data_IF_492133092736
#
_entry.id   IF_492133092736
#
_cell.length_a   1.000
_cell.length_b   1.000
_cell.length_c   1.000
_cell.angle_alpha   90.00
_cell.angle_beta   90.00
_cell.angle_gamma   90.00
#
_symmetry.space_group_name_H-M   'P 1'
#
loop_
_entity.id
_entity.type
_entity.pdbx_description
1 polymer ?
#
# COMPACT_ATOMS: atom_id res chain seq x y z
N UNK A 1 -38.65 -76.10 -4.91
CA UNK A 1 -38.94 -75.04 -3.93
C UNK A 1 -38.00 -73.67 -4.10
N UNK A 2 -38.87 -73.05 -4.25
CA UNK A 2 -38.23 -71.48 -4.20
C UNK A 2 -38.78 -70.58 -3.61
N UNK A 3 -38.95 -69.79 -2.72
CA UNK A 3 -39.52 -68.37 -1.97
C UNK A 3 -38.49 -67.91 -1.47
N UNK A 4 -38.44 -66.25 -1.53
CA UNK A 4 -38.10 -64.54 -1.49
C UNK A 4 -38.74 -64.60 0.30
N UNK A 5 -37.84 -64.03 1.11
CA UNK A 5 -38.29 -62.55 1.80
C UNK A 5 -36.95 -62.10 2.72
N UNK A 6 -36.25 -61.13 2.47
CA UNK A 6 -35.68 -59.72 2.89
C UNK A 6 -35.76 -58.91 2.75
N UNK A 7 -36.74 -57.82 2.44
CA UNK A 7 -36.30 -55.89 2.40
C UNK A 7 -37.48 -55.16 3.41
N UNK A 8 -37.34 -54.90 4.07
CA UNK A 8 -38.26 -54.28 5.00
C UNK A 8 -37.49 -53.98 5.84
N UNK A 9 -36.37 -53.20 5.55
CA UNK A 9 -35.66 -52.34 7.48
C UNK A 9 -35.37 -50.78 7.23
N UNK A 10 -34.93 -50.53 5.86
CA UNK A 10 -34.58 -49.02 5.91
C UNK A 10 -35.21 -47.95 5.79
N UNK A 11 -37.11 -48.84 5.64
CA UNK A 11 -37.90 -47.18 5.31
C UNK A 11 -38.33 -46.34 6.46
N UNK A 12 -37.84 -47.01 7.99
CA UNK A 12 -38.08 -46.32 9.45
C UNK A 12 -37.40 -44.97 9.27
N UNK A 13 -35.77 -44.73 9.17
CA UNK A 13 -34.98 -44.32 9.73
C UNK A 13 -35.09 -42.63 9.29
N UNK A 14 -35.33 -42.65 7.74
CA UNK A 14 -35.44 -41.18 6.55
C UNK A 14 -36.69 -40.36 7.01
N UNK A 15 -38.09 -41.15 7.55
CA UNK A 15 -39.26 -40.42 8.43
C UNK A 15 -39.03 -39.63 9.79
N UNK A 16 -38.14 -39.86 10.07
CA UNK A 16 -37.90 -39.26 11.78
C UNK A 16 -37.05 -37.78 11.61
N UNK A 17 -35.73 -38.56 10.81
CA UNK A 17 -34.99 -37.00 10.71
C UNK A 17 -35.06 -36.10 10.17
N UNK A 18 -36.55 -35.88 9.04
CA UNK A 18 -37.70 -34.79 8.44
C UNK A 18 -38.58 -34.07 9.35
N UNK A 19 -38.86 -34.98 10.74
CA UNK A 19 -39.63 -34.34 11.29
C UNK A 19 -38.92 -33.39 12.56
N UNK A 20 -37.58 -33.18 13.10
CA UNK A 20 -36.71 -32.82 13.63
C UNK A 20 -36.24 -31.59 12.95
N UNK A 21 -36.19 -31.56 11.68
CA UNK A 21 -36.16 -30.02 11.13
C UNK A 21 -36.82 -29.37 10.77
N UNK A 22 -38.14 -29.75 10.97
CA UNK A 22 -39.57 -29.30 10.73
C UNK A 22 -40.00 -28.32 11.70
N UNK A 23 -39.61 -28.24 13.30
CA UNK A 23 -39.73 -28.27 14.38
C UNK A 23 -38.87 -27.32 14.83
N UNK A 24 -37.50 -27.45 14.83
CA UNK A 24 -36.63 -26.50 14.71
C UNK A 24 -37.07 -25.28 14.08
N UNK A 25 -37.21 -24.51 12.80
CA UNK A 25 -37.96 -23.84 11.67
C UNK A 25 -39.11 -23.23 11.88
N UNK A 26 -39.50 -23.74 13.50
CA UNK A 26 -40.98 -23.41 14.38
C UNK A 26 -40.29 -22.18 15.40
N UNK A 27 -39.38 -22.63 16.20
CA UNK A 27 -39.13 -22.13 16.91
C UNK A 27 -38.09 -20.91 17.18
N UNK A 28 -37.98 -19.92 16.07
CA UNK A 28 -37.64 -19.17 15.19
C UNK A 28 -38.86 -17.67 15.17
N UNK A 29 -39.77 -18.10 15.10
CA UNK A 29 -40.81 -17.39 14.65
C UNK A 29 -41.51 -16.34 15.95
N UNK A 30 -41.65 -16.89 16.56
CA UNK A 30 -42.45 -16.64 17.83
C UNK A 30 -41.62 -15.23 18.97
N UNK A 31 -40.66 -14.53 18.42
CA UNK A 31 -40.09 -13.86 19.37
C UNK A 31 -39.01 -12.49 18.18
N UNK A 32 -40.06 -11.57 17.75
CA UNK A 32 -40.40 -10.28 17.52
C UNK A 32 -41.47 -9.62 17.11
N UNK A 33 -42.58 -9.90 17.88
CA UNK A 33 -43.52 -8.37 17.85
C UNK A 33 -43.86 -8.11 19.13
N UNK A 34 -43.76 -6.76 18.77
CA UNK A 34 -44.28 -5.96 20.35
C UNK A 34 -44.20 -4.53 19.62
N UNK A 35 -45.00 -3.47 20.33
CA UNK A 35 -45.96 -2.80 19.67
C UNK A 35 -44.97 -1.34 20.14
N UNK A 36 -44.76 -0.66 19.35
CA UNK A 36 -44.80 1.41 19.34
C UNK A 36 -45.72 1.68 18.13
N UNK A 37 -46.69 2.38 18.37
CA UNK A 37 -47.68 3.46 18.06
C UNK A 37 -47.40 4.22 16.63
N UNK A 38 -48.73 3.85 16.02
CA UNK A 38 -48.99 4.44 14.86
C UNK A 38 -49.29 6.20 14.65
N UNK A 39 -49.01 6.72 14.03
CA UNK A 39 -49.58 7.47 13.10
C UNK A 39 -49.10 8.19 12.01
N UNK A 40 -50.02 9.28 11.62
CA UNK A 40 -49.55 10.18 10.58
C UNK A 40 -48.79 9.82 8.86
N UNK A 41 -50.09 10.34 7.94
CA UNK A 41 -49.95 10.81 6.82
C UNK A 41 -49.32 9.43 5.85
N UNK A 42 -50.23 9.23 5.08
CA UNK A 42 -50.37 8.61 3.45
C UNK A 42 -51.27 9.55 2.99
N UNK A 43 -50.26 10.25 1.78
CA UNK A 43 -50.95 11.19 0.30
C UNK A 43 -49.70 11.51 -0.31
N UNK A 44 -49.78 12.15 -1.63
CA UNK A 44 -50.18 11.11 -3.03
C UNK A 44 -48.33 11.10 -3.75
N UNK A 45 -49.03 10.86 -5.14
CA UNK A 45 -49.97 10.46 -6.19
C UNK A 45 -49.50 8.97 -7.16
N UNK A 46 -49.95 9.23 -8.22
CA UNK A 46 -49.42 8.35 -9.66
C UNK A 46 -49.90 8.67 -10.86
N UNK A 47 -49.35 8.39 -11.80
CA UNK A 47 -49.32 8.04 -13.28
C UNK A 47 -49.94 9.71 -13.70
N UNK A 48 -49.09 9.77 -15.07
CA UNK A 48 -48.70 9.01 -16.10
C UNK A 48 -48.16 9.64 -17.35
N UNK A 49 -47.59 9.63 -18.24
CA UNK A 49 -46.52 10.01 -18.98
C UNK A 49 -47.28 10.12 -20.56
N UNK A 50 -46.99 11.09 -21.42
CA UNK A 50 -47.27 11.17 -22.98
C UNK A 50 -46.60 12.83 -23.62
N UNK A 51 -46.19 13.04 -25.02
CA UNK A 51 -45.96 12.08 -25.93
C UNK A 51 -46.25 13.08 -27.16
N UNK A 52 -45.11 13.02 -28.06
CA UNK A 52 -45.07 13.54 -29.45
C UNK A 52 -45.02 15.32 -29.32
N UNK A 53 -44.71 15.80 -30.50
CA UNK A 53 -44.52 16.23 -31.66
C UNK A 53 -42.51 16.78 -31.78
N UNK A 54 -41.66 17.17 -32.94
CA UNK A 54 -41.60 17.10 -34.02
C UNK A 54 -41.53 18.19 -34.96
N UNK A 55 -41.13 19.33 -35.05
CA UNK A 55 -40.78 19.56 -36.74
C UNK A 55 -39.83 20.92 -36.62
N UNK A 56 -39.05 20.87 -37.41
CA UNK A 56 -38.18 21.22 -38.56
C UNK A 56 -37.51 23.22 -38.58
N UNK A 57 -36.40 23.49 -38.96
CA UNK A 57 -36.16 24.52 -39.87
C UNK A 57 -35.57 25.65 -38.64
N UNK A 58 -34.62 26.34 -39.00
CA UNK A 58 -33.90 26.73 -40.56
C UNK A 58 -32.83 27.47 -40.40
N UNK A 59 -31.58 27.28 -41.06
CA UNK A 59 -30.18 27.94 -41.20
C UNK A 59 -30.04 29.28 -41.08
N UNK A 60 -28.84 29.57 -40.53
CA UNK A 60 -28.51 31.09 -40.86
C UNK A 60 -26.61 30.40 -40.09
N UNK A 61 -25.92 30.77 -41.43
CA UNK A 61 -24.63 30.62 -40.95
C UNK A 61 -24.11 31.87 -41.69
N UNK A 62 -22.64 32.72 -40.70
CA UNK A 62 -21.93 33.99 -41.79
C UNK A 62 -20.51 33.39 -41.74
N UNK A 63 -19.87 33.54 -42.38
CA UNK A 63 -18.23 33.58 -42.56
C UNK A 63 -17.55 34.62 -42.69
N UNK A 64 -16.59 34.86 -41.87
CA UNK A 64 -15.40 36.16 -42.28
C UNK A 64 -13.96 36.18 -42.71
N UNK A 65 -13.83 35.73 -43.57
CA UNK A 65 -12.17 36.02 -43.79
C UNK A 65 -11.85 36.95 -44.88
N UNK A 66 -11.21 38.05 -44.82
CA UNK A 66 -10.24 39.06 -45.52
C UNK A 66 -9.16 39.17 -44.68
N UNK A 67 -8.06 39.06 -44.42
CA UNK A 67 -7.33 40.01 -45.68
C UNK A 67 -6.88 41.09 -46.05
N UNK A 68 -5.65 42.22 -45.72
CA UNK A 68 -4.33 41.71 -45.99
C UNK A 68 -3.79 42.62 -46.20
N UNK A 69 -2.10 42.89 -45.89
CA UNK A 69 -0.75 43.80 -46.15
C UNK A 69 -0.03 43.47 -45.73
N UNK A 70 0.96 43.84 -47.26
CA UNK A 70 2.23 43.57 -47.04
C UNK A 70 2.77 44.71 -46.54
N UNK A 71 4.38 45.30 -45.83
CA UNK A 71 5.50 46.10 -45.99
C UNK A 71 6.61 45.32 -46.12
N UNK A 72 7.40 45.66 -47.04
CA UNK A 72 8.93 45.15 -46.99
C UNK A 72 9.96 46.19 -47.48
N UNK A 73 11.11 46.06 -46.63
CA UNK A 73 12.23 46.58 -47.10
C UNK A 73 13.15 45.67 -45.50
N UNK A 74 14.82 45.58 -45.50
CA UNK A 74 15.69 45.38 -46.82
C UNK A 74 16.53 46.58 -46.56
N UNK A 75 17.82 46.25 -46.56
CA UNK A 75 19.23 46.84 -46.12
C UNK A 75 19.66 46.17 -44.64
N UNK A 76 21.39 45.82 -44.59
CA UNK A 76 22.46 46.25 -44.90
C UNK A 76 22.62 47.25 -43.97
N UNK A 77 23.68 47.55 -43.09
CA UNK A 77 25.10 46.76 -43.37
C UNK A 77 26.23 47.20 -42.17
N UNK A 78 27.36 45.88 -41.83
CA UNK A 78 28.70 46.38 -41.39
C UNK A 78 29.41 47.22 -40.27
N UNK A 79 29.69 46.86 -39.26
CA UNK A 79 31.46 47.32 -39.15
C UNK A 79 30.88 48.96 -38.24
N UNK A 80 31.91 48.82 -37.08
CA UNK A 80 33.17 48.55 -36.51
C UNK A 80 33.28 49.19 -35.12
N UNK A 81 34.13 49.08 -33.98
CA UNK A 81 34.39 49.01 -32.65
C UNK A 81 35.04 50.48 -32.38
N UNK A 82 34.54 51.18 -31.45
CA UNK A 82 35.30 51.89 -30.30
C UNK A 82 34.69 52.31 -29.26
N UNK A 83 35.41 51.82 -28.12
CA UNK A 83 35.41 52.76 -26.78
C UNK A 83 36.95 52.35 -25.86
N UNK A 84 37.64 53.73 -25.50
CA UNK A 84 39.26 53.11 -25.24
C UNK A 84 39.10 54.00 -23.77
N UNK A 85 39.90 53.56 -23.30
CA UNK A 85 40.22 53.12 -21.59
C UNK A 85 39.76 55.17 -21.10
N UNK A 86 39.20 55.25 -19.90
CA UNK A 86 40.49 55.91 -19.34
C UNK A 86 40.17 55.87 -17.66
N UNK A 87 40.95 55.51 -16.81
CA UNK A 87 41.50 56.11 -15.55
C UNK A 87 40.47 55.14 -14.27
N UNK A 88 41.42 54.36 -13.64
CA UNK A 88 41.35 54.02 -12.15
C UNK A 88 41.44 55.36 -11.27
N UNK A 89 40.70 55.46 -9.88
CA UNK A 89 41.95 55.55 -8.68
C UNK A 89 41.53 54.42 -7.26
N UNK A 90 42.52 54.35 -7.22
CA UNK A 90 42.22 53.73 -5.31
C UNK A 90 41.61 52.01 -5.06
N UNK A 91 42.20 51.33 -5.58
CA UNK A 91 42.93 50.22 -4.33
C UNK A 91 42.29 50.25 -3.02
N UNK A 92 41.45 49.27 -2.94
CA UNK A 92 41.17 48.82 -0.96
C UNK A 92 41.42 47.38 -1.27
N UNK A 93 41.69 47.61 0.07
CA UNK A 93 42.29 45.83 0.18
C UNK A 93 41.24 45.18 0.69
N UNK A 94 41.65 43.57 0.02
CA UNK A 94 40.28 42.59 0.54
C UNK A 94 41.41 41.55 0.55
N UNK A 95 41.27 41.54 2.01
CA UNK A 95 42.24 40.57 2.86
C UNK A 95 42.40 38.98 2.55
N UNK A 96 43.30 38.68 2.04
CA UNK A 96 43.76 37.28 1.29
C UNK A 96 44.35 36.62 2.62
N UNK A 97 42.92 36.18 3.47
CA UNK A 97 42.86 35.76 4.61
C UNK A 97 43.57 34.12 4.36
N UNK A 98 44.92 33.85 4.75
CA UNK A 98 45.44 32.93 4.70
C UNK A 98 44.65 31.67 4.74
N UNK A 99 44.82 30.48 3.85
CA UNK A 99 44.58 29.13 3.43
C UNK A 99 45.54 28.74 5.71
N UNK A 100 45.17 28.53 6.59
CA UNK A 100 46.21 28.00 7.11
C UNK A 100 45.86 26.95 7.81
N UNK A 101 46.92 25.77 7.07
CA UNK A 101 46.51 24.44 7.32
C UNK A 101 46.35 24.08 8.66
N UNK A 102 44.96 24.69 9.63
CA UNK A 102 44.61 23.76 10.71
C UNK A 102 44.49 22.10 10.76
N UNK A 103 45.98 21.67 11.28
CA UNK A 103 45.83 19.93 11.05
C UNK A 103 45.39 19.87 12.30
N UNK A 104 43.75 19.57 11.76
CA UNK A 104 42.88 18.63 12.56
C UNK A 104 43.36 17.01 12.81
N UNK A 105 44.04 16.97 13.71
CA UNK A 105 44.26 15.95 13.72
C UNK A 105 43.14 15.14 15.00
N UNK A 106 42.27 15.36 14.40
CA UNK A 106 41.19 14.64 15.49
C UNK A 106 41.62 13.62 15.93
N UNK A 107 41.36 13.03 16.60
CA UNK A 107 41.46 11.53 16.96
C UNK A 107 40.17 10.71 16.70
N UNK A 108 40.26 10.17 15.81
CA UNK A 108 39.20 9.68 15.14
C UNK A 108 38.23 8.62 16.76
N UNK A 109 36.92 9.35 17.38
CA UNK A 109 36.70 9.13 18.64
C UNK A 109 36.49 7.18 18.67
N UNK A 110 37.09 6.57 19.54
CA UNK A 110 37.39 5.07 19.37
C UNK A 110 36.00 4.32 19.72
N UNK A 111 35.30 4.43 18.97
CA UNK A 111 33.69 3.71 19.07
C UNK A 111 34.00 2.83 19.69
N UNK A 112 33.52 2.36 20.90
CA UNK A 112 33.53 1.38 22.01
C UNK A 112 32.23 0.31 21.26
N UNK A 113 32.32 -1.31 21.06
CA UNK A 113 31.64 -1.89 21.28
C UNK A 113 30.18 -1.84 21.75
N UNK A 114 29.87 -0.90 22.68
CA UNK A 114 28.74 -0.41 23.02
C UNK A 114 28.07 0.31 22.46
N UNK A 115 29.17 1.68 21.67
CA UNK A 115 28.46 2.77 21.09
C UNK A 115 27.70 2.16 20.31
N UNK A 116 28.70 1.33 19.17
CA UNK A 116 28.38 0.40 18.05
C UNK A 116 27.12 -0.28 18.22
N UNK A 117 26.94 -0.95 19.10
CA UNK A 117 25.68 -1.76 19.42
C UNK A 117 24.10 -0.77 19.85
N UNK A 118 24.72 0.64 20.42
CA UNK A 118 23.78 1.53 20.53
C UNK A 118 23.35 1.93 19.59
N UNK A 119 24.02 2.70 18.10
CA UNK A 119 23.71 2.81 16.76
C UNK A 119 22.93 1.59 16.06
N UNK A 120 23.40 0.38 15.70
CA UNK A 120 22.93 -0.93 15.30
C UNK A 120 21.71 -1.09 15.62
N UNK A 121 21.36 -0.62 17.24
CA UNK A 121 19.83 -0.48 17.77
C UNK A 121 19.10 0.57 17.79
N UNK A 122 19.56 1.49 17.44
CA UNK A 122 18.26 2.41 16.82
C UNK A 122 18.56 2.85 15.38
N UNK A 123 19.43 2.27 14.58
CA UNK A 123 19.03 1.97 13.16
C UNK A 123 17.85 0.54 13.01
N UNK A 124 18.07 -0.48 13.74
CA UNK A 124 17.10 -1.62 13.30
C UNK A 124 16.22 -1.58 14.38
N UNK A 125 15.89 -0.16 14.97
CA UNK A 125 14.80 -0.25 16.27
C UNK A 125 13.50 -1.00 15.90
N UNK A 126 12.60 -0.95 14.43
CA UNK A 126 11.52 -1.00 14.21
C UNK A 126 11.78 -2.69 14.03
N UNK A 127 12.50 -2.83 13.24
CA UNK A 127 12.81 -5.05 13.48
C UNK A 127 12.55 -5.64 15.06
N UNK A 128 13.31 -4.88 15.90
CA UNK A 128 13.13 -5.29 16.89
C UNK A 128 12.17 -5.18 17.74
N UNK A 129 11.58 -4.30 17.44
CA UNK A 129 10.19 -4.08 18.24
C UNK A 129 9.36 -4.65 17.46
N UNK A 130 9.38 -4.71 16.45
CA UNK A 130 8.28 -6.04 15.62
C UNK A 130 8.73 -7.47 16.68
N UNK A 131 9.78 -8.11 16.31
CA UNK A 131 10.27 -9.39 16.41
C UNK A 131 9.61 -9.50 18.09
N UNK A 132 9.96 -8.29 18.61
CA UNK A 132 9.31 -8.62 20.76
C UNK A 132 7.88 -8.86 20.00
N UNK A 133 7.28 -7.88 20.03
CA UNK A 133 6.01 -7.68 19.26
C UNK A 133 4.74 -8.83 19.16
N UNK A 134 5.57 -9.71 17.74
CA UNK A 134 5.65 -10.78 17.51
C UNK A 134 5.34 -12.69 18.55
N UNK A 135 6.82 -12.04 19.59
CA UNK A 135 6.79 -13.19 20.84
C UNK A 135 5.69 -12.52 21.73
N UNK A 136 5.37 -11.49 22.23
CA UNK A 136 4.36 -11.33 22.49
C UNK A 136 2.91 -11.99 22.58
N UNK A 137 2.79 -10.92 20.98
CA UNK A 137 1.60 -12.06 20.06
C UNK A 137 1.38 -13.66 20.37
N UNK A 138 2.36 -14.04 20.42
CA UNK A 138 2.57 -15.68 20.51
C UNK A 138 1.84 -16.22 21.78
N UNK A 139 2.58 -15.27 22.90
CA UNK A 139 2.39 -15.85 24.65
C UNK A 139 1.17 -15.25 25.39
N UNK A 140 0.72 -13.74 24.65
CA UNK A 140 -0.61 -13.23 25.39
C UNK A 140 -1.39 -13.06 24.33
N UNK A 141 -2.83 -13.66 24.07
CA UNK A 141 -3.87 -13.43 23.68
C UNK A 141 -5.16 -12.80 23.87
N UNK A 142 -5.59 -11.53 23.14
CA UNK A 142 -6.71 -11.25 23.07
C UNK A 142 -7.85 -11.93 23.15
N UNK A 143 -8.89 -12.47 24.06
CA UNK A 143 -9.99 -13.26 23.42
C UNK A 143 -10.57 -13.31 22.04
N UNK A 144 -10.58 -14.38 21.76
CA UNK A 144 -11.15 -14.40 20.12
C UNK A 144 -12.75 -13.88 20.27
N UNK A 145 -13.81 -13.63 21.50
CA UNK A 145 -14.51 -13.09 21.23
C UNK A 145 -14.74 -11.40 21.31
N UNK A 146 -13.52 -10.82 21.43
CA UNK A 146 -13.50 -9.62 21.31
C UNK A 146 -11.86 -9.12 20.40
N UNK A 147 -11.73 -9.94 19.65
CA UNK A 147 -11.01 -9.95 18.39
C UNK A 147 -11.46 -9.09 17.22
N UNK A 148 -12.27 -9.52 16.95
CA UNK A 148 -13.10 -8.57 15.64
C UNK A 148 -13.65 -7.30 15.95
N UNK A 149 -13.46 -6.93 17.44
CA UNK A 149 -14.12 -5.50 17.56
C UNK A 149 -12.36 -4.97 17.87
N UNK A 150 -11.77 -5.60 18.29
CA UNK A 150 -10.23 -4.92 18.53
C UNK A 150 -9.48 -5.05 17.68
N UNK A 151 -9.08 -5.72 16.56
CA UNK A 151 -8.26 -5.50 14.91
C UNK A 151 -9.54 -4.52 14.22
N UNK A 152 -10.96 -4.28 14.33
CA UNK A 152 -11.18 -3.19 13.93
C UNK A 152 -11.23 -1.66 14.29
N UNK A 153 -10.87 -2.22 15.34
CA UNK A 153 -10.15 -0.39 16.43
C UNK A 153 -9.27 0.34 15.92
N UNK A 154 -9.22 -1.28 15.94
CA UNK A 154 -6.61 -1.00 15.92
C UNK A 154 -6.72 -0.24 14.61
N UNK A 155 -7.28 -1.06 13.30
CA UNK A 155 -7.20 -0.96 12.14
C UNK A 155 -7.43 0.46 11.85
N UNK A 156 -8.70 0.99 12.46
CA UNK A 156 -8.81 2.57 11.90
C UNK A 156 -8.35 3.74 12.64
N UNK A 157 -7.95 3.27 13.73
CA UNK A 157 -7.26 4.57 14.57
C UNK A 157 -6.18 4.58 14.03
N UNK A 158 -5.18 3.11 13.79
CA UNK A 158 -3.89 3.45 13.53
C UNK A 158 -3.93 3.52 12.10
N UNK A 159 -4.94 3.50 11.34
CA UNK A 159 -4.82 4.03 9.88
C UNK A 159 -4.95 5.53 9.93
N UNK A 160 -5.69 6.13 10.44
CA UNK A 160 -6.34 7.91 10.73
C UNK A 160 -4.68 8.36 11.16
N UNK A 161 -4.08 7.61 12.74
CA UNK A 161 -3.04 8.56 12.96
C UNK A 161 -1.67 8.22 11.65
N UNK A 162 -1.85 7.02 11.05
CA UNK A 162 -0.67 7.18 9.96
C UNK A 162 -0.68 8.09 8.75
N UNK A 163 -2.45 7.87 8.24
CA UNK A 163 -2.23 8.93 7.32
C UNK A 163 -2.08 10.48 7.73
N UNK A 164 -3.23 11.01 8.48
CA UNK A 164 -3.04 12.27 9.63
C UNK A 164 -1.69 12.52 9.36
N UNK A 165 -0.43 12.09 10.11
CA UNK A 165 1.11 12.38 9.82
C UNK A 165 1.52 12.22 8.78
N UNK A 166 0.77 11.32 7.63
CA UNK A 166 1.87 11.21 6.24
C UNK A 166 1.03 13.19 5.85
N UNK A 167 -0.50 13.52 5.73
CA UNK A 167 -0.74 14.51 5.41
C UNK A 167 0.06 15.76 6.12
N UNK A 168 0.24 15.60 7.17
CA UNK A 168 1.15 16.85 8.05
C UNK A 168 2.79 17.06 7.51
N UNK A 169 3.19 15.88 7.19
CA UNK A 169 4.67 15.70 6.67
C UNK A 169 4.94 15.44 5.09
N UNK A 170 3.95 15.13 4.29
CA UNK A 170 3.60 15.01 2.79
C UNK A 170 4.09 16.40 2.24
N UNK A 171 4.93 16.60 0.96
CA UNK A 171 5.66 17.55 0.68
C UNK A 171 4.94 18.74 -0.32
N UNK A 172 3.97 19.73 -0.73
CA UNK A 172 3.11 19.53 -1.90
C UNK A 172 3.70 20.29 -2.61
N UNK A 173 4.93 21.16 -2.31
CA UNK A 173 6.18 21.36 -3.18
C UNK A 173 6.70 20.36 -4.27
N UNK A 174 7.28 19.39 -3.11
CA UNK A 174 8.03 18.33 -3.85
C UNK A 174 7.15 16.77 -4.65
N UNK A 175 5.62 17.05 -4.07
CA UNK A 175 4.78 16.65 -5.27
C UNK A 175 4.38 17.00 -6.79
N UNK A 176 4.32 18.78 -6.31
CA UNK A 176 3.93 19.63 -7.46
C UNK A 176 5.54 18.81 -8.57
N UNK A 177 6.61 19.90 -7.63
CA UNK A 177 7.71 19.22 -8.70
C UNK A 177 8.01 18.05 -9.35
N UNK A 178 7.70 16.98 -8.83
CA UNK A 178 7.91 15.72 -9.38
C UNK A 178 6.64 15.08 -10.29
N UNK A 179 6.14 15.97 -10.40
CA UNK A 179 4.77 16.16 -10.78
C UNK A 179 4.81 15.33 -12.32
N UNK A 180 5.26 16.54 -13.24
CA UNK A 180 6.41 16.32 -14.37
C UNK A 180 6.79 14.71 -15.03
N UNK A 181 7.04 14.31 -14.09
CA UNK A 181 7.96 12.76 -13.78
C UNK A 181 6.90 11.61 -14.10
N UNK A 182 5.94 12.09 -15.26
CA UNK A 182 4.87 11.07 -15.16
C UNK A 182 5.22 9.74 -15.76
N UNK A 183 6.14 9.89 -16.42
CA UNK A 183 6.80 8.52 -16.74
C UNK A 183 7.35 7.42 -15.77
N UNK A 184 7.88 8.17 -14.90
CA UNK A 184 8.13 7.12 -13.60
C UNK A 184 7.29 6.98 -12.74
N UNK A 185 5.95 7.49 -13.07
CA UNK A 185 4.76 7.64 -11.91
C UNK A 185 4.02 6.17 -12.42
N UNK A 186 3.58 5.99 -14.06
CA UNK A 186 3.14 4.92 -14.26
C UNK A 186 3.96 4.09 -14.47
N UNK A 187 5.23 4.47 -14.50
CA UNK A 187 6.21 3.03 -14.52
C UNK A 187 6.48 2.02 -12.92
N UNK A 188 6.55 3.00 -12.18
CA UNK A 188 6.24 2.25 -10.59
C UNK A 188 5.15 2.00 -10.29
N UNK A 189 3.73 2.48 -10.36
CA UNK A 189 2.80 1.74 -9.87
C UNK A 189 1.98 0.61 -11.17
N UNK A 190 2.82 0.41 -12.21
CA UNK A 190 1.91 -0.54 -13.34
C UNK A 190 2.96 -1.46 -12.78
N UNK A 191 4.26 -1.57 -12.60
CA UNK A 191 5.23 -2.59 -11.52
C UNK A 191 4.60 -2.76 -10.09
N UNK A 192 4.40 -2.14 -9.08
CA UNK A 192 3.64 -2.38 -7.92
C UNK A 192 2.16 -2.85 -7.65
N UNK A 193 1.87 -2.45 -8.74
CA UNK A 193 0.14 -3.64 -8.83
C UNK A 193 0.33 -4.42 -9.93
N UNK A 194 0.62 -4.26 -11.18
CA UNK A 194 0.17 -5.13 -11.82
C UNK A 194 1.06 -5.94 -12.13
N UNK A 195 2.63 -5.63 -12.33
CA UNK A 195 3.63 -6.74 -11.98
C UNK A 195 3.70 -7.54 -11.06
N UNK A 196 3.38 -7.01 -9.89
CA UNK A 196 3.72 -7.76 -8.92
C UNK A 196 2.56 -8.69 -8.93
N UNK A 197 1.03 -8.21 -8.90
CA UNK A 197 0.27 -9.35 -8.64
C UNK A 197 -0.09 -10.36 -9.79
N UNK A 198 0.53 -10.40 -11.36
CA UNK A 198 0.28 -10.96 -12.09
C UNK A 198 1.48 -11.86 -12.36
N UNK A 199 2.94 -11.58 -11.52
CA UNK A 199 3.42 -12.79 -11.56
C UNK A 199 2.91 -13.69 -10.23
N UNK A 200 2.53 -13.25 -8.85
CA UNK A 200 2.22 -14.26 -7.91
C UNK A 200 0.98 -14.48 -8.10
N UNK A 201 -0.31 -14.18 -8.99
CA UNK A 201 -0.88 -15.29 -9.76
C UNK A 201 -0.74 -16.21 -10.36
N UNK A 202 0.34 -15.87 -11.35
CA UNK A 202 1.18 -17.20 -12.14
C UNK A 202 1.78 -18.02 -10.95
N UNK A 203 2.73 -17.50 -10.62
CA UNK A 203 3.22 -18.64 -9.31
C UNK A 203 2.00 -19.55 -8.44
N UNK A 204 0.99 -18.87 -7.84
CA UNK A 204 -0.03 -19.55 -7.25
C UNK A 204 -0.29 -20.48 -7.91
N UNK A 205 -1.01 -20.31 -9.43
CA UNK A 205 -2.00 -20.89 -10.31
C UNK A 205 -0.78 -22.41 -10.53
N UNK A 206 0.28 -21.71 -10.73
CA UNK A 206 1.29 -22.99 -11.62
C UNK A 206 1.77 -23.86 -9.96
N UNK A 207 1.61 -23.56 -8.90
CA UNK A 207 2.22 -24.36 -7.86
C UNK A 207 0.63 -24.99 -7.01
N UNK A 208 -0.46 -24.17 -7.03
CA UNK A 208 -1.59 -24.95 -6.63
C UNK A 208 -2.31 -26.14 -7.61
N UNK A 209 -1.79 -26.98 -8.17
CA UNK A 209 -2.39 -27.59 -9.12
C UNK A 209 -3.11 -28.91 -8.46
N UNK A 210 -2.91 -29.38 -7.26
CA UNK A 210 -2.95 -29.91 -5.63
C UNK A 210 -3.65 -29.35 -5.26
N UNK A 211 -4.91 -29.76 -4.50
CA UNK A 211 -5.79 -29.50 -3.11
C UNK A 211 -4.83 -29.56 -2.14
N UNK A 212 -4.18 -30.93 -2.01
CA UNK A 212 -3.01 -31.08 -0.70
C UNK A 212 -2.16 -30.00 -0.47
N UNK A 213 -1.66 -29.09 -1.61
CA UNK A 213 -0.07 -28.58 -1.78
C UNK A 213 -0.16 -27.64 -0.85
N UNK A 214 -1.13 -26.96 -0.45
CA UNK A 214 -1.39 -25.86 0.88
C UNK A 214 -2.95 -24.82 0.95
N UNK A 215 -2.87 -24.48 2.21
CA UNK A 215 -4.31 -24.14 2.67
C UNK A 215 -4.89 -22.94 2.00
N UNK A 216 -5.53 -22.77 1.42
CA UNK A 216 -6.60 -22.04 0.30
C UNK A 216 -6.58 -20.73 1.16
N UNK A 217 -6.49 -20.64 2.38
CA UNK A 217 -6.71 -19.29 2.46
C UNK A 217 -5.10 -18.16 2.73
N UNK A 218 -3.95 -19.41 2.98
CA UNK A 218 -2.80 -18.59 2.26
C UNK A 218 -2.57 -18.79 0.96
N UNK A 219 -3.36 -19.24 0.14
CA UNK A 219 -3.00 -18.79 -1.62
C UNK A 219 -4.07 -17.43 -1.72
N UNK A 220 -4.92 -17.21 -1.63
CA UNK A 220 -6.04 -16.36 -1.07
C UNK A 220 -4.49 -14.85 -1.07
N UNK A 221 -4.67 -15.33 0.17
CA UNK A 221 -3.28 -14.30 1.21
C UNK A 221 -1.97 -13.71 0.17
N UNK A 222 -1.89 -14.97 -0.39
CA UNK A 222 -0.48 -14.72 -1.19
C UNK A 222 -0.60 -13.72 -2.77
N UNK A 223 -1.69 -13.64 -3.24
CA UNK A 223 -2.27 -12.79 -4.63
C UNK A 223 -2.72 -11.56 -4.08
N UNK A 224 -3.70 -11.27 -2.59
CA UNK A 224 -3.89 -10.34 -1.66
C UNK A 224 -2.58 -9.20 -1.71
N UNK A 225 -1.75 -10.44 -0.56
CA UNK A 225 -0.52 -9.49 -0.56
C UNK A 225 0.31 -9.15 -1.78
N UNK A 226 -0.18 -9.52 -2.99
CA UNK A 226 0.89 -9.13 -3.99
C UNK A 226 -0.15 -7.76 -4.83
N UNK A 227 -1.14 -7.54 -4.32
CA UNK A 227 -1.97 -6.25 -4.95
C UNK A 227 -2.27 -5.20 -4.04
N UNK A 228 -1.43 -5.08 -2.88
CA UNK A 228 -1.32 -4.60 -1.94
C UNK A 228 -0.45 -3.44 -2.20
N UNK A 229 -1.08 -1.71 -1.55
CA UNK A 229 0.03 -1.04 -1.71
C UNK A 229 1.17 -1.01 -1.25
N UNK A 230 2.52 -0.17 -1.24
CA UNK A 230 3.30 -0.02 -1.25
C UNK A 230 3.69 0.55 0.34
N UNK A 231 4.52 0.27 0.83
CA UNK A 231 4.90 0.19 2.58
C UNK A 231 5.67 2.50 2.66
N UNK A 232 4.83 2.90 3.08
CA UNK A 232 5.49 4.66 3.04
C UNK A 232 6.16 4.65 4.00
N UNK A 233 6.51 4.26 5.48
CA UNK A 233 7.52 4.31 6.04
C UNK A 233 8.79 4.12 5.83
N UNK A 234 8.89 2.35 6.05
CA UNK A 234 10.41 1.31 5.97
C UNK A 234 10.97 2.53 3.96
N UNK A 235 10.38 2.51 3.44
CA UNK A 235 10.99 2.65 1.57
C UNK A 235 11.58 3.58 1.77
N UNK A 236 11.09 4.90 2.54
CA UNK A 236 11.77 6.69 2.19
C UNK A 236 13.03 6.61 3.21
N UNK A 237 12.75 6.01 4.55
CA UNK A 237 14.44 5.09 4.93
C UNK A 237 15.21 5.16 4.71
N UNK A 238 14.97 3.57 3.84
CA UNK A 238 15.88 3.06 3.33
C UNK A 238 16.47 3.27 2.19
N UNK A 239 15.45 3.94 1.10
CA UNK A 239 15.86 4.70 -0.13
C UNK A 239 17.04 5.83 0.27
N UNK A 240 16.81 6.73 2.04
CA UNK A 240 17.57 7.66 2.58
C UNK A 240 18.64 6.87 2.74
N UNK A 241 19.12 6.14 3.45
CA UNK A 241 19.98 5.61 3.79
C UNK A 241 21.25 4.77 2.85
N UNK A 242 20.55 4.36 1.53
CA UNK A 242 21.12 3.93 0.75
C UNK A 242 21.40 4.84 -0.51
N UNK A 243 21.46 5.96 -0.21
CA UNK A 243 21.60 7.50 -0.97
C UNK A 243 21.02 7.68 -2.37
N UNK A 244 19.82 6.56 -2.64
CA UNK A 244 18.73 7.23 -3.23
C UNK A 244 18.21 8.39 -3.94
N UNK A 245 16.83 8.46 -4.40
CA UNK A 245 16.28 9.17 -5.08
C UNK A 245 14.31 9.30 -3.80
N UNK A 246 14.94 9.99 -2.34
CA UNK A 246 13.73 10.31 -1.39
C UNK A 246 12.78 10.67 -1.70
N UNK A 247 12.70 11.78 -2.78
CA UNK A 247 11.62 12.56 -3.04
C UNK A 247 11.00 11.67 -4.13
N UNK A 248 11.36 10.88 -5.03
CA UNK A 248 10.87 10.03 -5.80
C UNK A 248 10.15 8.80 -5.01
N UNK A 249 10.55 8.46 -3.71
CA UNK A 249 9.91 7.43 -3.22
C UNK A 249 8.68 8.12 -2.60
N UNK A 250 9.07 9.06 -1.70
CA UNK A 250 7.96 9.87 -0.95
C UNK A 250 6.73 9.94 -1.66
N UNK A 251 6.80 10.66 -2.80
CA UNK A 251 6.12 10.78 -4.22
C UNK A 251 5.16 9.64 -4.45
N UNK A 252 5.84 8.24 -4.95
CA UNK A 252 5.00 6.82 -5.16
C UNK A 252 4.57 6.23 -4.60
N UNK A 253 5.28 6.50 -2.81
CA UNK A 253 4.49 6.05 -1.37
C UNK A 253 3.33 6.44 -1.74
N UNK A 254 3.12 8.10 -1.98
CA UNK A 254 2.34 8.94 -1.57
C UNK A 254 0.85 8.56 -2.85
N UNK A 255 1.08 8.35 -3.79
CA UNK A 255 0.59 8.05 -4.98
C UNK A 255 0.19 6.16 -5.22
N UNK A 256 0.60 5.64 -4.43
CA UNK A 256 0.77 4.09 -4.54
C UNK A 256 -0.58 3.85 -3.39
N UNK A 257 -0.24 4.61 -2.11
CA UNK A 257 -1.24 4.29 -1.23
C UNK A 257 -2.46 5.23 -1.51
N UNK A 258 -2.61 6.12 -1.90
CA UNK A 258 -3.85 6.80 -2.62
C UNK A 258 -4.82 5.93 -3.82
N UNK A 259 -4.05 5.56 -4.61
CA UNK A 259 -4.46 4.75 -5.99
C UNK A 259 -4.84 3.65 -5.36
N UNK A 260 -3.89 2.89 -4.43
CA UNK A 260 -4.32 1.15 -4.04
C UNK A 260 -5.23 0.62 -3.35
N UNK A 261 -6.29 2.06 -2.60
CA UNK A 261 -7.80 2.36 -2.62
C UNK A 261 -9.02 1.72 -3.44
N UNK A 262 -8.52 2.02 -4.80
CA UNK A 262 -8.91 1.95 -5.93
C UNK A 262 -8.71 0.92 -6.64
N UNK A 263 -7.58 0.70 -6.82
CA UNK A 263 -6.50 -0.81 -7.23
C UNK A 263 -6.61 -2.32 -6.61
N UNK A 264 -6.47 -2.00 -5.77
CA UNK A 264 -6.23 -3.06 -4.83
C UNK A 264 -7.60 -4.21 -4.46
N UNK A 265 -8.93 -3.71 -4.71
CA UNK A 265 -10.06 -3.83 -4.45
C UNK A 265 -10.57 -4.82 -5.90
N UNK A 266 -10.36 -4.18 -7.00
CA UNK A 266 -10.20 -4.61 -8.57
C UNK A 266 -9.68 -5.57 -8.93
N UNK A 267 -8.00 -5.68 -8.64
CA UNK A 267 -7.15 -6.43 -8.97
C UNK A 267 -7.64 -8.34 -7.98
N UNK A 268 -8.11 -7.88 -6.80
CA UNK A 268 -8.39 -8.98 -5.79
C UNK A 268 -9.52 -9.87 -6.18
N UNK A 269 -10.54 -8.68 -6.33
CA UNK A 269 -11.61 -9.75 -7.26
C UNK A 269 -11.67 -9.79 -8.39
N UNK A 270 -10.90 -9.22 -9.61
CA UNK A 270 -10.37 -10.11 -10.64
C UNK A 270 -9.58 -11.55 -10.59
N UNK A 271 -8.54 -11.80 -9.74
CA UNK A 271 -7.91 -12.66 -9.60
C UNK A 271 -9.09 -13.60 -8.89
N UNK A 272 -9.85 -13.35 -7.66
CA UNK A 272 -11.01 -14.09 -7.00
C UNK A 272 -11.71 -14.59 -7.89
N UNK A 273 -12.28 -13.85 -8.88
CA UNK A 273 -13.37 -14.46 -9.68
C UNK A 273 -12.84 -15.49 -11.05
N UNK A 274 -11.77 -15.77 -11.35
CA UNK A 274 -11.02 -16.85 -11.87
C UNK A 274 -11.24 -18.10 -10.58
N UNK A 275 -12.48 -18.81 -11.52
CA UNK A 275 -12.56 -20.39 -10.68
C UNK A 275 -11.33 -21.45 -10.25
N UNK A 276 -11.31 -21.19 -9.05
CA UNK A 276 -10.39 -22.10 -8.99
C UNK A 276 -10.70 -22.83 -7.62
N UNK A 277 -10.11 -24.05 -6.97
CA UNK A 277 -9.99 -25.13 -6.16
C UNK A 277 -9.77 -23.68 -4.70
N UNK A 278 -9.04 -23.45 -4.60
CA UNK A 278 -8.70 -22.22 -3.38
C UNK A 278 -9.26 -20.90 -3.30
N UNK A 279 -10.14 -20.68 -4.56
CA UNK A 279 -11.45 -19.26 -4.30
C UNK A 279 -12.69 -19.71 -4.24
N UNK A 280 -12.90 -21.14 -4.10
CA UNK A 280 -13.99 -21.96 -3.19
C UNK A 280 -14.49 -21.49 -2.03
N UNK A 281 -13.15 -21.05 -1.35
CA UNK A 281 -13.00 -20.75 0.02
C UNK A 281 -13.74 -19.27 0.39
N UNK A 282 -14.11 -18.63 -0.42
CA UNK A 282 -14.42 -17.28 -0.66
C UNK A 282 -16.13 -17.70 -0.83
N UNK A 283 -17.03 -17.26 -0.05
CA UNK A 283 -18.21 -17.48 -0.22
C UNK A 283 -18.82 -16.71 -1.49
N UNK A 284 -19.53 -16.92 -2.48
CA UNK A 284 -20.30 -16.84 -3.85
C UNK A 284 -20.80 -15.37 -2.91
N UNK A 285 -21.21 -14.70 -1.90
CA UNK A 285 -22.16 -13.89 -1.33
C UNK A 285 -20.70 -12.66 -1.63
N UNK A 286 -19.52 -13.06 -1.78
CA UNK A 286 -18.26 -12.14 -1.36
C UNK A 286 -17.50 -11.35 -2.37
N UNK A 287 -17.29 -12.41 -3.35
CA UNK A 287 -17.31 -12.03 -4.78
C UNK A 287 -17.90 -11.81 -5.83
N UNK A 288 -19.14 -12.34 -6.09
CA UNK A 288 -20.43 -11.81 -7.23
C UNK A 288 -20.92 -10.31 -7.20
N UNK A 289 -20.49 -9.67 -5.95
CA UNK A 289 -20.84 -8.19 -5.53
C UNK A 289 -20.00 -7.14 -5.98
N UNK A 290 -19.30 -7.12 -7.09
CA UNK A 290 -18.41 -6.00 -7.10
C UNK A 290 -18.56 -4.32 -6.63
N UNK A 291 -19.64 -4.25 -7.04
CA UNK A 291 -20.29 -2.83 -6.16
C UNK A 291 -20.57 -2.67 -5.21
N UNK A 292 -20.96 -3.95 -4.38
CA UNK A 292 -21.10 -3.96 -2.41
C UNK A 292 -19.62 -3.89 -1.90
N UNK A 293 -18.43 -5.14 -2.79
CA UNK A 293 -17.05 -4.90 -1.93
C UNK A 293 -16.93 -3.24 -2.10
N UNK A 294 -16.48 -2.38 -3.33
CA UNK A 294 -16.37 -1.17 -3.48
C UNK A 294 -17.32 0.11 -3.26
N UNK A 295 -18.35 -0.50 -2.04
CA UNK A 295 -19.45 0.72 -1.66
C UNK A 295 -18.91 0.21 -0.33
N UNK A 296 -18.60 -1.17 0.10
CA UNK A 296 -17.51 -0.87 1.86
C UNK A 296 -16.51 -0.30 1.84
N UNK A 297 -15.34 -0.86 0.94
CA UNK A 297 -14.17 -0.23 0.69
C UNK A 297 -13.64 1.12 1.17
N UNK A 298 -14.88 2.14 -0.40
CA UNK A 298 -14.94 3.37 -0.10
C UNK A 298 -15.58 4.03 1.28
N UNK A 299 -16.63 3.42 1.95
CA UNK A 299 -17.47 4.16 3.06
C UNK A 299 -16.09 3.73 4.29
N UNK A 300 -15.70 2.59 4.35
CA UNK A 300 -14.58 2.46 5.38
C UNK A 300 -12.99 2.58 5.04
N UNK A 301 -12.82 2.76 3.69
CA UNK A 301 -11.34 2.71 3.92
C UNK A 301 -11.23 3.92 3.02
N UNK A 302 -12.21 4.62 2.29
CA UNK A 302 -12.01 5.85 1.36
C UNK A 302 -12.12 6.58 2.53
N UNK A 303 -13.30 6.75 3.45
CA UNK A 303 -13.02 8.06 4.72
C UNK A 303 -11.70 7.74 5.55
N UNK A 304 -11.67 6.59 6.18
CA UNK A 304 -10.02 6.69 7.01
C UNK A 304 -9.03 7.01 6.46
N UNK A 305 -8.98 6.81 5.45
CA UNK A 305 -7.67 7.30 4.65
C UNK A 305 -7.32 8.80 4.45
N UNK A 306 -8.05 8.90 3.41
CA UNK A 306 -8.30 10.38 2.72
C UNK A 306 -8.64 11.57 3.76
N UNK A 307 -9.61 11.32 4.41
CA UNK A 307 -10.17 12.42 5.42
C UNK A 307 -9.28 12.58 6.65
N UNK A 308 -8.22 11.77 6.92
CA UNK A 308 -7.24 12.12 8.03
C UNK A 308 -5.89 12.50 7.08
N UNK A 309 -6.07 12.34 5.61
CA UNK A 309 -4.68 13.36 4.85
C UNK A 309 -4.88 14.11 4.34
N UNK A 310 -6.55 14.56 4.16
CA UNK A 310 -6.90 15.76 3.92
C UNK A 310 -6.32 16.49 4.87
N UNK A 311 -7.01 16.32 6.60
CA UNK A 311 -6.93 17.11 7.43
C UNK A 311 -5.36 17.80 7.74
N UNK A 312 -4.63 16.23 7.61
CA UNK A 312 -2.98 16.56 7.93
C UNK A 312 -2.33 17.58 6.80
N UNK A 313 -2.80 17.75 5.32
CA UNK A 313 -2.41 18.86 4.88
C UNK A 313 -3.37 20.17 4.87
N UNK A 314 -4.32 20.38 5.36
CA UNK A 314 -5.32 21.49 5.73
C UNK A 314 -4.45 21.98 7.02
N UNK A 315 -4.16 20.85 8.33
CA UNK A 315 -3.25 21.20 9.15
C UNK A 315 -2.38 22.26 9.18
N UNK A 316 -1.29 21.46 7.70
CA UNK A 316 0.01 21.97 7.23
C UNK A 316 0.04 23.84 6.70
N UNK A 317 -1.11 23.40 5.89
CA UNK A 317 -1.58 24.75 4.87
C UNK A 317 -2.03 25.65 5.81
N UNK A 318 -2.47 25.66 7.14
CA UNK A 318 -2.76 26.67 7.86
C UNK A 318 -1.91 27.10 9.03
N UNK A 319 -0.93 25.60 9.35
CA UNK A 319 -0.23 25.81 10.43
C UNK A 319 1.50 25.28 9.42
N UNK A 320 2.07 25.93 8.84
CA UNK A 320 3.12 25.48 7.80
C UNK A 320 4.24 25.10 8.58
N UNK A 321 4.74 25.51 9.97
CA UNK A 321 5.26 25.20 10.83
C UNK A 321 5.38 23.67 11.40
N UNK A 322 4.01 23.51 11.35
CA UNK A 322 4.08 22.07 12.03
C UNK A 322 4.27 20.84 11.17
N UNK A 323 4.63 20.73 10.25
CA UNK A 323 4.80 20.10 9.28
C UNK A 323 6.88 20.10 9.65
N UNK A 324 7.65 20.99 9.66
CA UNK A 324 8.54 20.87 10.06
C UNK A 324 9.39 21.10 11.28
N UNK A 325 8.25 22.09 12.13
CA UNK A 325 9.08 22.02 13.55
C UNK A 325 8.47 20.87 14.32
N UNK A 326 6.86 20.25 14.17
CA UNK A 326 6.64 19.24 14.94
C UNK A 326 6.91 17.73 14.69
N UNK A 327 6.53 17.39 13.20
CA UNK A 327 6.35 16.03 12.62
C UNK A 327 8.30 15.70 12.36
N UNK A 328 8.94 16.75 11.66
CA UNK A 328 10.37 16.80 11.55
C UNK A 328 11.34 16.94 11.82
N UNK A 329 10.78 17.43 13.23
CA UNK A 329 12.22 17.86 14.42
C UNK A 329 12.01 16.87 15.89
N UNK A 330 10.52 16.89 15.85
CA UNK A 330 10.38 15.67 17.38
C UNK A 330 10.60 14.62 17.31
N UNK A 331 10.88 14.10 17.86
CA UNK A 331 11.54 12.47 17.47
C UNK A 331 10.77 11.77 17.94
N UNK A 332 9.78 12.30 19.11
CA UNK A 332 8.45 11.10 19.23
C UNK A 332 7.51 11.17 18.06
N UNK A 333 7.03 12.18 17.55
CA UNK A 333 6.18 12.83 16.13
C UNK A 333 6.73 12.01 15.08
N UNK A 334 7.73 12.31 14.92
CA UNK A 334 8.59 11.41 13.81
C UNK A 334 8.43 10.07 13.89
N UNK A 335 8.32 9.14 14.96
CA UNK A 335 7.89 7.75 15.62
C UNK A 335 6.98 7.32 15.66
N UNK A 336 5.63 7.94 15.75
CA UNK A 336 4.18 7.65 15.37
C UNK A 336 3.84 6.96 14.63
N UNK A 337 4.03 7.36 13.26
CA UNK A 337 3.81 6.22 12.08
C UNK A 337 3.98 5.07 12.12
N UNK A 338 5.62 4.96 12.84
CA UNK A 338 5.75 3.47 12.92
C UNK A 338 5.56 3.12 13.95
N UNK A 339 4.96 3.50 15.47
CA UNK A 339 4.66 2.78 16.22
C UNK A 339 2.98 2.60 16.36
N UNK A 340 2.07 3.02 15.02
CA UNK A 340 1.01 2.73 14.61
C UNK A 340 1.11 1.79 13.37
N UNK A 341 1.97 1.83 12.78
CA UNK A 341 2.36 0.37 12.16
C UNK A 341 2.93 -0.74 12.58
N UNK A 342 3.36 -0.83 14.15
CA UNK A 342 4.11 -1.45 14.65
C UNK A 342 2.70 -2.33 15.72
N UNK A 343 1.32 -1.57 16.03
CA UNK A 343 0.50 -1.79 16.81
C UNK A 343 -0.15 -2.72 15.48
N UNK A 344 -0.40 -2.38 14.59
CA UNK A 344 -1.51 -2.73 13.09
C UNK A 344 -0.56 -4.30 13.32
N UNK A 345 0.82 -4.68 12.69
CA UNK A 345 1.18 -5.93 12.82
C UNK A 345 1.17 -7.09 14.02
N UNK A 346 1.09 -6.02 15.35
CA UNK A 346 0.87 -6.92 16.56
C UNK A 346 -0.52 -7.38 16.53
N UNK A 347 -1.42 -6.38 16.56
CA UNK A 347 -3.28 -6.83 16.44
C UNK A 347 -3.30 -7.48 14.79
N UNK A 348 -2.40 -7.68 14.51
CA UNK A 348 -2.72 -8.87 12.95
C UNK A 348 -1.79 -10.03 13.65
N UNK A 349 -0.66 -10.69 14.13
CA UNK A 349 -0.32 -11.46 14.72
C UNK A 349 -1.42 -12.08 15.81
N UNK A 350 -1.55 -11.12 17.11
CA UNK A 350 -2.23 -11.37 17.80
C UNK A 350 -3.92 -12.34 17.72
N UNK A 351 -4.28 -11.71 16.28
CA UNK A 351 -5.52 -12.21 15.70
C UNK A 351 -5.40 -13.81 14.96
N UNK A 352 -4.32 -13.76 14.52
CA UNK A 352 -3.80 -14.93 14.05
C UNK A 352 -3.23 -15.89 14.93
N UNK A 353 -2.91 -16.19 16.37
CA UNK A 353 -2.34 -16.74 17.24
C UNK A 353 -3.71 -16.51 17.83
N UNK A 354 -4.44 -16.12 18.06
CA UNK A 354 -6.04 -16.20 18.59
C UNK A 354 -7.29 -17.16 18.20
N UNK A 355 -7.08 -16.88 16.64
CA UNK A 355 -7.61 -17.75 15.40
C UNK A 355 -7.32 -19.31 15.53
N UNK A 356 -6.09 -19.80 16.25
CA UNK A 356 -5.35 -21.14 15.78
C UNK A 356 -5.09 -21.05 14.12
N UNK A 357 -5.37 -20.13 13.82
CA UNK A 357 -4.79 -19.92 12.87
C UNK A 357 -2.87 -20.30 11.92
N UNK A 358 -2.01 -20.07 12.99
CA UNK A 358 -1.26 -21.05 12.93
C UNK A 358 -0.84 -22.50 12.81
N UNK A 359 -1.76 -23.18 14.13
CA UNK A 359 -2.22 -24.39 14.33
C UNK A 359 -2.56 -25.62 13.25
N UNK A 360 -4.02 -24.87 12.85
CA UNK A 360 -4.30 -24.82 11.61
C UNK A 360 -4.00 -25.55 10.40
N UNK A 361 -2.78 -24.85 10.19
CA UNK A 361 -2.17 -24.73 8.98
C UNK A 361 -0.94 -25.83 9.21
N UNK A 362 -0.83 -26.28 8.59
CA UNK A 362 0.72 -27.57 7.98
C UNK A 362 1.68 -27.14 8.05
N UNK A 363 2.75 -27.36 8.88
CA UNK A 363 4.19 -27.38 9.06
C UNK A 363 4.89 -27.02 7.77
N UNK A 364 4.63 -27.94 6.89
CA UNK A 364 5.42 -27.72 5.59
C UNK A 364 4.81 -26.25 4.78
N UNK A 365 3.62 -25.69 4.82
CA UNK A 365 2.69 -24.97 4.31
C UNK A 365 3.38 -23.51 4.57
N UNK A 366 3.61 -23.65 6.26
CA UNK A 366 4.50 -22.39 6.94
C UNK A 366 5.90 -22.44 6.61
N UNK A 367 6.51 -23.22 6.50
CA UNK A 367 7.91 -23.35 5.73
C UNK A 367 7.65 -22.99 4.75
N UNK A 368 7.38 -23.56 3.29
CA UNK A 368 6.84 -23.34 2.04
C UNK A 368 7.06 -21.81 1.99
N UNK A 369 5.71 -21.26 2.72
CA UNK A 369 5.19 -19.49 2.63
C UNK A 369 6.83 -18.75 2.72
N UNK A 370 7.49 -18.99 4.33
CA UNK A 370 8.53 -17.92 4.24
C UNK A 370 9.93 -18.24 2.96
N UNK A 371 9.91 -19.79 2.37
CA UNK A 371 10.43 -19.35 1.07
C UNK A 371 10.03 -18.70 -0.14
N UNK A 372 8.90 -18.98 -0.14
CA UNK A 372 8.07 -18.19 -1.61
C UNK A 372 7.66 -16.64 -1.50
N UNK A 373 7.62 -16.19 -0.38
CA UNK A 373 7.59 -15.19 -0.06
C UNK A 373 9.20 -14.14 -0.16
N UNK A 374 10.42 -15.00 0.38
CA UNK A 374 11.74 -14.35 0.08
C UNK A 374 11.89 -14.76 -1.23
N UNK A 375 11.62 -15.87 -2.00
CA UNK A 375 11.85 -16.07 -3.55
C UNK A 375 11.16 -14.67 -4.39
N UNK A 376 9.58 -15.16 -4.22
CA UNK A 376 9.25 -13.75 -4.95
C UNK A 376 9.55 -11.89 -4.66
N UNK A 377 10.11 -12.01 -3.33
CA UNK A 377 10.58 -10.62 -3.40
C UNK A 377 11.59 -10.32 -3.86
N UNK A 378 12.52 -11.49 -3.91
CA UNK A 378 13.74 -11.39 -4.94
C UNK A 378 13.56 -11.41 -6.11
N UNK A 379 12.60 -11.97 -6.99
CA UNK A 379 12.42 -11.83 -8.38
C UNK A 379 11.39 -10.26 -8.31
N UNK A 380 10.74 -10.01 -7.98
CA UNK A 380 10.44 -8.51 -7.88
C UNK A 380 11.34 -7.22 -7.52
N UNK A 381 11.87 -7.79 -6.82
CA UNK A 381 13.79 -6.82 -7.08
C UNK A 381 14.47 -6.71 -8.16
N UNK A 382 14.64 -8.05 -8.21
CA UNK A 382 15.42 -8.75 -9.77
C UNK A 382 14.69 -8.20 -11.10
N UNK A 383 13.59 -8.01 -11.27
CA UNK A 383 13.06 -7.39 -12.29
C UNK A 383 12.55 -6.14 -12.37
N UNK A 384 12.18 -5.55 -11.25
CA UNK A 384 12.29 -3.99 -11.21
C UNK A 384 13.58 -3.09 -11.57
N UNK A 385 14.89 -3.67 -10.89
CA UNK A 385 15.68 -3.57 -10.88
C UNK A 385 16.20 -3.63 -12.46
N UNK A 386 16.59 -4.63 -12.91
CA UNK A 386 16.69 -4.93 -14.44
C UNK A 386 15.64 -4.06 -15.16
N UNK A 387 14.63 -4.20 -15.02
CA UNK A 387 13.34 -3.34 -16.25
C UNK A 387 13.92 -1.88 -15.55
N UNK A 388 14.02 -1.56 -15.46
CA UNK A 388 14.83 -0.19 -14.70
C UNK A 388 15.95 0.58 -14.94
N UNK A 389 16.98 -0.33 -15.61
CA UNK A 389 18.67 -0.10 -15.57
C UNK A 389 18.58 0.59 -16.79
N UNK A 390 17.21 0.59 -18.03
CA UNK A 390 17.14 1.01 -19.22
C UNK A 390 16.26 2.45 -19.63
N UNK A 391 15.82 2.83 -18.05
CA UNK A 391 14.75 3.96 -18.14
C UNK A 391 15.58 4.99 -17.41
N UNK A 392 15.86 4.72 -16.38
CA UNK A 392 16.16 5.60 -15.13
C UNK A 392 17.71 5.68 -14.42
N UNK A 393 18.16 6.77 -13.83
CA UNK A 393 19.41 6.89 -13.34
C UNK A 393 19.49 6.26 -12.05
N UNK A 394 20.86 5.54 -11.73
CA UNK A 394 20.86 4.55 -10.64
C UNK A 394 20.00 5.48 -8.85
N UNK A 395 19.93 6.77 -9.17
CA UNK A 395 19.25 6.80 -7.52
C UNK A 395 18.30 6.76 -7.49
N UNK A 396 17.12 6.79 -8.98
CA UNK A 396 15.94 6.55 -9.30
C UNK A 396 15.63 5.16 -9.13
N UNK A 397 16.57 4.38 -10.04
CA UNK A 397 16.13 2.99 -9.81
C UNK A 397 15.99 2.16 -8.08
N UNK A 398 17.34 2.51 -7.34
CA UNK A 398 16.94 2.43 -5.81
C UNK A 398 15.60 2.73 -5.39
N UNK A 399 15.00 3.92 -5.52
CA UNK A 399 13.51 4.83 -5.16
C UNK A 399 12.24 3.42 -5.45
N UNK A 400 12.77 3.20 -6.72
CA UNK A 400 11.96 2.58 -7.70
C UNK A 400 11.91 0.87 -7.01
N UNK A 401 12.86 0.46 -6.93
CA UNK A 401 13.49 -0.81 -6.58
C UNK A 401 13.15 -1.24 -4.39
N UNK A 402 12.41 -0.20 -4.06
CA UNK A 402 12.36 -0.18 -2.95
C UNK A 402 10.27 -0.04 -2.33
N UNK A 403 10.37 0.91 -3.89
CA UNK A 403 8.67 1.27 -3.81
C UNK A 403 7.62 -0.02 -4.47
N UNK A 404 8.84 -1.07 -5.48
CA UNK A 404 7.88 -2.23 -6.10
C UNK A 404 7.98 -3.61 -5.08
N UNK A 405 9.34 -3.86 -4.55
CA UNK A 405 9.77 -4.40 -3.21
C UNK A 405 8.53 -4.46 -1.83
N UNK A 406 8.40 -2.96 -1.97
CA UNK A 406 7.60 -2.90 -0.47
C UNK A 406 6.37 -3.39 -0.82
N UNK A 407 5.26 -4.10 0.36
CA UNK A 407 4.37 -3.63 0.24
C UNK A 407 3.67 -3.16 1.99
N UNK A 408 2.76 -2.91 1.93
CA UNK A 408 2.53 -2.06 3.32
C UNK A 408 1.11 -3.10 4.30
N UNK A 409 1.54 -3.51 4.82
CA UNK A 409 0.00 -3.74 5.93
C UNK A 409 -0.83 -2.46 6.35
N UNK A 410 0.00 -1.28 6.95
CA UNK A 410 -0.51 -0.09 7.31
C UNK A 410 -1.83 0.21 6.23
N UNK A 411 -2.00 -0.65 5.19
CA UNK A 411 -3.30 -0.15 4.58
C UNK A 411 -3.44 -1.65 3.54
N UNK A 412 -3.37 -2.55 3.65
CA UNK A 412 -3.89 -3.76 3.25
C UNK A 412 -4.19 -4.53 3.96
N UNK A 413 -3.85 -4.95 5.81
CA UNK A 413 -4.83 -5.27 6.48
C UNK A 413 -6.17 -4.70 6.84
N UNK A 414 -6.25 -3.08 6.91
CA UNK A 414 -7.42 -2.56 6.63
C UNK A 414 -8.47 -2.99 5.46
N UNK A 415 -7.23 -2.74 4.52
CA UNK A 415 -7.83 -3.46 3.29
C UNK A 415 -8.51 -5.13 3.51
N UNK A 416 -7.78 -5.88 3.83
CA UNK A 416 -8.44 -7.14 4.11
C UNK A 416 -9.39 -7.72 4.98
N UNK A 417 -9.73 -6.80 5.89
CA UNK A 417 -11.15 -6.45 7.16
C UNK A 417 -12.22 -5.96 6.50
N UNK A 418 -11.71 -5.03 5.21
CA UNK A 418 -13.04 -4.48 4.44
C UNK A 418 -13.61 -5.41 2.75
N UNK A 419 -12.47 -6.42 2.06
CA UNK A 419 -12.78 -6.83 0.82
C UNK A 419 -13.15 -8.03 1.93
N UNK A 420 -12.77 -9.00 2.52
CA UNK A 420 -12.89 -10.49 3.07
C UNK A 420 -13.89 -10.14 4.46
N UNK A 421 -14.49 -9.19 4.22
CA UNK A 421 -15.69 -8.68 5.38
C UNK A 421 -16.68 -10.17 5.30
N UNK A 422 -16.52 -10.70 6.87
CA UNK A 422 -17.79 -11.95 7.11
C UNK A 422 -17.44 -12.70 6.47
N UNK A 423 -15.88 -13.80 6.28
CA UNK A 423 -15.69 -15.04 6.95
C UNK A 423 -14.97 -15.36 7.55
N UNK A 424 -14.97 -16.38 8.26
CA UNK A 424 -14.55 -16.67 9.73
C UNK A 424 -13.36 -16.04 10.14
N UNK A 425 -13.04 -16.23 11.90
CA UNK A 425 -11.76 -15.44 11.71
C UNK A 425 -10.54 -16.04 11.66
N UNK A 426 -10.72 -17.27 11.62
CA UNK A 426 -9.20 -18.23 10.95
C UNK A 426 -9.32 -17.76 9.67
N UNK A 427 -10.08 -17.67 8.77
CA UNK A 427 -9.92 -17.63 7.51
C UNK A 427 -9.66 -16.18 7.22
N UNK A 428 -10.10 -14.99 7.93
CA UNK A 428 -9.56 -13.95 7.66
C UNK A 428 -7.93 -13.47 8.20
N UNK A 429 -7.52 -14.27 9.27
CA UNK A 429 -6.42 -15.01 9.68
C UNK A 429 -5.08 -15.08 8.83
N UNK A 430 -5.54 -16.38 8.08
CA UNK A 430 -5.23 -16.89 6.80
C UNK A 430 -4.52 -16.23 5.79
N UNK A 431 -5.37 -15.12 5.77
CA UNK A 431 -5.17 -14.12 4.23
C UNK A 431 -4.65 -13.23 4.69
N UNK A 432 -4.28 -12.59 6.46
CA UNK A 432 -3.59 -11.83 6.48
C UNK A 432 -1.80 -12.37 6.96
N UNK A 433 -1.61 -13.40 7.26
CA UNK A 433 -0.66 -14.13 7.36
C UNK A 433 0.26 -13.88 6.39
N UNK A 434 0.23 -13.91 5.18
CA UNK A 434 1.56 -13.73 4.21
C UNK A 434 1.51 -12.18 3.90
N UNK A 435 1.01 -11.32 4.87
CA UNK A 435 1.07 -10.12 4.16
C UNK A 435 1.86 -9.65 5.74
N UNK A 436 1.68 -9.97 6.66
CA UNK A 436 2.77 -9.57 7.49
C UNK A 436 3.92 -9.88 7.90
N UNK A 437 4.17 -11.51 7.40
CA UNK A 437 5.34 -12.47 7.50
C UNK A 437 6.20 -11.74 5.67
N UNK A 438 5.90 -11.31 5.04
CA UNK A 438 6.42 -10.50 3.66
C UNK A 438 6.86 -8.88 4.48
N UNK A 439 6.31 -8.32 4.99
CA UNK A 439 6.51 -7.29 5.81
C UNK A 439 7.96 -7.51 6.62
N UNK A 440 7.57 -8.14 7.29
CA UNK A 440 9.18 -9.11 8.33
C UNK A 440 10.04 -9.06 6.91
N UNK A 441 10.04 -9.97 6.26
CA UNK A 441 11.30 -10.30 5.21
C UNK A 441 11.45 -9.29 4.27
N UNK A 442 11.12 -8.22 4.07
CA UNK A 442 10.92 -7.00 2.78
C UNK A 442 11.74 -6.41 3.91
N UNK A 443 11.33 -5.82 5.25
CA UNK A 443 12.27 -4.63 5.94
C UNK A 443 13.49 -5.03 6.13
N UNK A 444 13.70 -6.82 6.41
CA UNK A 444 15.17 -7.65 6.93
C UNK A 444 15.79 -7.54 5.60
N UNK A 445 15.50 -8.44 4.71
CA UNK A 445 16.57 -8.06 3.83
C UNK A 445 16.54 -6.59 2.59
N UNK A 446 15.79 -6.23 3.09
CA UNK A 446 15.88 -4.62 2.53
C UNK A 446 17.00 -3.65 3.59
N UNK A 447 16.93 -3.91 4.35
CA UNK A 447 17.97 -3.40 4.98
C UNK A 447 19.61 -3.48 4.99
N UNK A 448 19.76 -5.08 4.63
CA UNK A 448 21.07 -5.27 3.64
C UNK A 448 21.21 -4.97 2.50
N UNK A 449 20.51 -4.78 1.64
CA UNK A 449 20.19 -4.37 0.38
C UNK A 449 20.75 -2.79 0.19
N UNK A 450 20.70 -2.46 1.57
CA UNK A 450 21.52 -0.64 1.69
C UNK A 450 22.52 -0.64 1.39
N UNK A 451 23.84 -1.26 1.92
CA UNK A 451 24.71 -1.55 1.57
C UNK A 451 25.71 -1.90 -0.07
N UNK A 452 24.64 -2.75 -0.45
CA UNK A 452 24.86 -2.87 -1.93
C UNK A 452 24.36 -1.83 -2.73
N UNK A 453 23.55 -1.34 -2.43
CA UNK A 453 22.83 0.17 -3.40
C UNK A 453 23.24 0.90 -3.23
N UNK A 454 23.93 1.43 -1.97
CA UNK A 454 25.27 2.42 -1.47
C UNK A 454 26.42 2.48 -2.37
N UNK A 455 26.78 1.19 -2.18
CA UNK A 455 28.40 1.18 -3.14
C UNK A 455 27.67 1.28 -4.17
N UNK A 456 26.61 0.92 -5.30
CA UNK A 456 26.61 1.03 -6.77
C UNK A 456 26.10 2.47 -6.77
N UNK A 457 26.16 3.33 -6.23
CA UNK A 457 25.57 4.71 -6.17
C UNK A 457 27.12 5.33 -6.19
N UNK A 458 27.88 5.00 -5.16
CA UNK A 458 29.08 5.92 -4.89
C UNK A 458 30.53 5.07 -5.78
N UNK A 459 29.91 4.25 -6.55
CA UNK A 459 30.84 3.85 -7.71
C UNK A 459 30.55 4.84 -9.07
N UNK A 460 29.54 5.02 -9.31
CA UNK A 460 28.93 5.83 -10.09
C UNK A 460 29.78 7.42 -9.99
N UNK A 461 29.72 7.04 -8.99
CA UNK A 461 29.57 9.13 -8.38
C UNK A 461 31.57 9.37 -8.44
N UNK A 462 32.14 8.09 -8.51
CA UNK A 462 33.85 7.79 -8.41
C UNK A 462 34.01 8.30 -9.86
N UNK A 463 33.56 7.51 -11.07
CA UNK A 463 33.59 7.15 -12.26
C UNK A 463 32.97 8.83 -12.87
N UNK A 464 32.10 8.64 -12.53
CA UNK A 464 31.92 10.62 -13.08
C UNK A 464 32.84 11.85 -12.25
N UNK A 465 33.65 11.24 -11.82
CA UNK A 465 34.87 12.43 -11.10
C UNK A 465 36.51 12.04 -11.83
N UNK A 466 36.38 10.86 -12.61
CA UNK A 466 37.76 10.62 -13.14
C UNK A 466 37.56 10.68 -14.50
N UNK A 467 35.90 10.98 -15.36
CA UNK A 467 35.72 11.51 -16.40
C UNK A 467 35.29 12.84 -16.31
N UNK A 468 36.36 13.71 -15.82
CA UNK A 468 35.80 15.00 -15.58
C UNK A 468 37.24 15.42 -15.21
#
# INVERSE_FOLDING_TARGET
MIQPAEQNVRSGAETEQYRQIRDHGRQYKDVSTGDIDSDVESKAYSERPKSVDQAHETQHGQEQVIDGSEIQRQGQEQHDPAYSARNTPAEKDVDVVALESEDQSKEAPQHTWRSRALTFLDDQWFLISMGLLIILASQVQVPQSRQTVKSRIISYLCVCIIFFATGCTLDSGILIRNYARWKAHLWVQGQCFLLCSAIMFGVVSATATNKDFMDPGLLVGLIFMSCIPTTLASNVVMTAQAKGNQELTVVQVTLGNFIGVFITPALVVMYTFVSTWYNDVLSASNTGQFGEVYRRVFKQLGLSIFVPLAFGQAARYFYPDLGNKIFKKNLVMKRIPSLAMLVIIWSTYDQAFSSGAFDTVPASNKIFLVFILLAIWLVYLGISVAASLFLFPKRDIVAIAYCVTGKGPATGIPLSISIFSGLGLELESKIQIPVVIYQSLSIGFGSMLIVLFRKWIEREAKQRKNDR
#
